data_IF_809836831894
#
_entry.id   IF_809836831894
#
_cell.length_a   1.000
_cell.length_b   1.000
_cell.length_c   1.000
_cell.angle_alpha   90.00
_cell.angle_beta   90.00
_cell.angle_gamma   90.00
#
_symmetry.space_group_name_H-M   'P 1'
#
loop_
_entity.id
_entity.type
_entity.pdbx_description
1 polymer ?
#
# COMPACT_ATOMS: atom_id res chain seq x y z
N UNK A 1 -26.99 29.67 -23.54
CA UNK A 1 -24.73 29.22 -23.94
C UNK A 1 -24.21 30.78 -22.89
N UNK A 2 -24.45 29.67 -21.19
CA UNK A 2 -23.77 30.77 -20.11
C UNK A 2 -24.19 30.06 -19.11
N UNK A 3 -23.19 28.95 -18.57
CA UNK A 3 -23.38 28.40 -16.80
C UNK A 3 -21.78 28.56 -16.38
N UNK A 4 -21.48 29.66 -15.87
CA UNK A 4 -20.44 30.27 -15.56
C UNK A 4 -20.06 29.15 -13.85
N UNK A 5 -19.06 28.56 -13.70
CA UNK A 5 -18.48 28.37 -12.64
C UNK A 5 -19.33 27.77 -11.52
N UNK A 6 -19.15 26.52 -11.15
CA UNK A 6 -19.20 25.88 -10.06
C UNK A 6 -17.62 25.82 -9.00
N UNK A 7 -17.10 27.51 -8.70
CA UNK A 7 -16.40 27.53 -8.01
C UNK A 7 -16.91 27.06 -6.51
N UNK A 8 -16.56 25.52 -6.43
CA UNK A 8 -16.94 25.24 -4.94
C UNK A 8 -16.13 25.83 -4.02
N UNK A 9 -16.86 26.35 -2.88
CA UNK A 9 -15.85 27.40 -2.10
C UNK A 9 -14.55 27.01 -1.52
N UNK A 10 -13.47 27.68 -1.48
CA UNK A 10 -12.20 27.31 -0.64
C UNK A 10 -12.39 26.65 0.52
N UNK A 11 -11.99 25.41 0.74
CA UNK A 11 -12.93 24.24 1.45
C UNK A 11 -11.51 25.14 2.78
N UNK A 12 -12.01 25.40 3.87
CA UNK A 12 -10.91 25.77 4.60
C UNK A 12 -9.91 24.54 5.04
N UNK A 13 -8.51 24.63 5.28
CA UNK A 13 -7.54 23.90 5.26
C UNK A 13 -7.52 22.84 6.80
N UNK A 14 -7.23 21.82 6.13
CA UNK A 14 -7.93 20.50 6.92
C UNK A 14 -7.53 20.67 8.62
N UNK A 15 -5.80 20.92 8.70
CA UNK A 15 -5.82 21.37 10.18
C UNK A 15 -7.00 22.56 10.75
N UNK A 16 -7.00 23.62 9.90
CA UNK A 16 -8.40 24.31 10.12
C UNK A 16 -9.14 24.07 10.66
N UNK A 17 -10.00 23.03 9.71
CA UNK A 17 -11.08 22.24 9.98
C UNK A 17 -11.04 21.23 11.43
N UNK A 18 -9.57 20.51 11.97
CA UNK A 18 -9.61 19.87 12.72
C UNK A 18 -9.23 20.87 13.96
N UNK A 19 -9.02 21.83 14.11
CA UNK A 19 -8.78 23.07 14.95
C UNK A 19 -9.75 23.29 15.29
N UNK A 20 -10.75 23.68 14.13
CA UNK A 20 -12.85 24.17 14.67
C UNK A 20 -13.24 23.12 15.13
N UNK A 21 -13.16 21.53 14.85
CA UNK A 21 -13.29 20.35 14.87
C UNK A 21 -13.00 19.99 16.81
N UNK A 22 -11.77 20.43 17.49
CA UNK A 22 -11.39 20.86 18.78
C UNK A 22 -11.99 22.05 19.50
N UNK A 23 -12.91 23.15 18.95
CA UNK A 23 -13.77 23.74 19.65
C UNK A 23 -12.78 25.15 19.95
N UNK A 24 -11.79 25.23 18.81
CA UNK A 24 -10.51 26.39 18.63
C UNK A 24 -11.30 27.45 17.75
N UNK A 25 -11.76 28.50 18.53
CA UNK A 25 -11.96 29.78 17.67
C UNK A 25 -10.88 30.64 16.84
N UNK A 26 -10.70 30.47 15.47
CA UNK A 26 -9.80 30.60 14.33
C UNK A 26 -10.40 32.48 14.11
N UNK A 27 -9.38 33.10 14.31
CA UNK A 27 -9.30 34.46 13.25
C UNK A 27 -8.83 34.44 12.00
N UNK A 28 -9.22 35.19 11.20
CA UNK A 28 -8.55 34.74 9.29
C UNK A 28 -7.08 35.71 9.34
N UNK A 29 -6.70 35.99 10.61
CA UNK A 29 -5.18 36.62 10.88
C UNK A 29 -4.51 34.98 10.99
N UNK A 30 -5.53 33.63 11.88
CA UNK A 30 -4.78 33.23 12.75
C UNK A 30 -4.30 31.75 11.49
N UNK A 31 -5.80 32.23 10.30
CA UNK A 31 -6.15 31.36 9.39
C UNK A 31 -4.69 31.44 8.23
N UNK A 32 -4.67 32.76 8.06
CA UNK A 32 -3.22 33.50 7.22
C UNK A 32 -2.04 32.71 7.35
N UNK A 33 -1.75 32.66 8.99
CA UNK A 33 -0.63 32.56 9.44
C UNK A 33 -0.06 31.00 9.29
N UNK A 34 -1.40 30.47 9.75
CA UNK A 34 -1.41 28.76 9.53
C UNK A 34 -1.30 27.73 7.72
N UNK A 35 -1.90 28.77 7.43
CA UNK A 35 -1.71 28.37 5.90
C UNK A 35 -0.24 28.82 5.27
N UNK A 36 0.34 29.72 5.83
CA UNK A 36 1.52 29.88 5.10
C UNK A 36 2.75 29.21 5.23
N UNK A 37 2.30 28.30 5.70
CA UNK A 37 3.44 27.62 6.61
C UNK A 37 4.24 26.10 5.67
N UNK A 38 5.48 25.91 5.12
CA UNK A 38 5.65 24.77 5.25
C UNK A 38 5.81 23.31 5.94
N UNK A 39 4.61 22.91 6.81
CA UNK A 39 4.71 21.20 6.85
C UNK A 39 5.55 20.82 8.42
N UNK A 40 7.20 20.84 7.96
CA UNK A 40 7.88 20.52 8.91
C UNK A 40 8.06 20.59 10.28
N UNK A 41 7.34 22.23 10.56
CA UNK A 41 7.51 22.17 11.91
C UNK A 41 6.07 22.75 12.53
N UNK A 42 5.25 22.02 11.87
CA UNK A 42 3.64 22.37 12.31
C UNK A 42 3.11 22.36 13.77
N UNK A 43 3.72 21.20 14.42
CA UNK A 43 3.75 20.60 15.95
C UNK A 43 4.19 22.33 16.66
N UNK A 44 5.15 22.63 16.78
CA UNK A 44 6.00 23.27 17.04
C UNK A 44 5.51 24.89 17.38
N UNK A 45 4.83 25.20 16.21
CA UNK A 45 3.78 26.54 15.72
C UNK A 45 2.79 26.33 15.99
N UNK A 46 2.07 25.10 16.11
CA UNK A 46 0.76 25.00 17.18
C UNK A 46 0.98 25.23 18.22
N UNK A 47 1.95 24.30 19.09
CA UNK A 47 1.96 24.76 20.29
C UNK A 47 2.53 26.33 20.59
N UNK A 48 2.99 27.04 19.84
CA UNK A 48 3.38 28.02 20.12
C UNK A 48 2.18 29.32 19.94
N UNK A 49 0.74 28.72 19.02
CA UNK A 49 -0.60 29.18 18.85
C UNK A 49 -1.45 28.97 20.28
N UNK A 50 -0.92 27.55 20.25
CA UNK A 50 -1.85 27.07 21.75
C UNK A 50 -1.78 28.10 22.76
N UNK A 51 -0.25 28.12 22.82
CA UNK A 51 0.73 29.58 24.46
C UNK A 51 0.19 31.04 24.06
N UNK A 52 -0.27 31.28 23.00
CA UNK A 52 -0.59 32.58 22.24
C UNK A 52 -1.80 32.70 23.22
N UNK A 53 -2.85 31.45 23.10
CA UNK A 53 -3.95 31.42 23.02
C UNK A 53 -4.41 31.17 23.98
N UNK A 54 -3.78 31.04 25.67
CA UNK A 54 -4.08 30.60 26.72
C UNK A 54 -4.89 28.88 26.84
N UNK A 55 -4.46 28.23 25.89
CA UNK A 55 -5.07 27.15 25.65
C UNK A 55 -3.90 26.08 26.87
N UNK A 56 -4.61 25.22 27.55
CA UNK A 56 -3.89 24.36 28.00
C UNK A 56 -3.77 22.93 27.08
N UNK A 57 -2.82 22.51 26.45
CA UNK A 57 -2.16 21.32 25.96
C UNK A 57 -0.94 20.44 26.38
N UNK A 58 -1.45 19.14 25.39
CA UNK A 58 0.02 18.35 25.95
C UNK A 58 0.33 17.98 24.74
N UNK A 59 1.44 17.98 23.81
CA UNK A 59 2.13 17.55 23.00
C UNK A 59 3.04 16.07 23.37
N UNK A 60 2.54 15.09 22.80
CA UNK A 60 3.25 13.48 22.61
C UNK A 60 3.44 13.27 21.66
N UNK A 61 5.18 12.92 21.41
CA UNK A 61 5.68 12.39 20.24
C UNK A 61 5.19 10.78 20.20
N UNK A 62 4.32 10.10 19.29
CA UNK A 62 4.57 8.88 19.00
C UNK A 62 5.33 8.53 18.30
N UNK A 63 6.19 7.02 18.81
CA UNK A 63 7.08 6.59 18.02
C UNK A 63 7.03 4.78 17.94
N UNK A 64 6.43 4.75 19.09
CA UNK A 64 6.06 3.28 19.23
C UNK A 64 4.76 2.98 19.92
N UNK A 65 3.97 1.88 19.72
CA UNK A 65 2.46 1.60 19.74
C UNK A 65 2.32 1.76 21.25
N UNK A 66 3.56 1.35 22.53
CA UNK A 66 3.16 1.82 23.62
C UNK A 66 2.81 3.38 23.97
N UNK A 67 3.04 4.27 22.90
CA UNK A 67 2.76 5.56 23.04
C UNK A 67 1.50 5.89 22.79
N UNK A 68 0.77 5.20 21.94
CA UNK A 68 -1.13 5.29 22.15
C UNK A 68 -1.73 5.27 23.58
N UNK A 69 -0.93 4.65 24.74
CA UNK A 69 -1.34 5.27 25.57
C UNK A 69 -1.48 6.32 26.68
N UNK A 70 -1.74 7.52 25.68
CA UNK A 70 -0.79 8.84 25.98
C UNK A 70 -1.79 9.42 25.34
N UNK A 71 -2.75 8.78 24.40
CA UNK A 71 -3.62 9.44 23.53
C UNK A 71 -4.82 10.02 24.25
N UNK A 72 -5.12 11.11 24.48
CA UNK A 72 -6.12 11.55 25.25
C UNK A 72 -7.20 12.57 24.85
N UNK A 73 -8.37 11.51 24.13
CA UNK A 73 -9.21 12.52 22.97
C UNK A 73 -10.07 13.51 23.81
N UNK A 74 -10.43 14.53 23.16
CA UNK A 74 -10.16 15.03 22.07
C UNK A 74 -9.13 15.34 21.93
N UNK A 75 -8.35 15.08 20.48
CA UNK A 75 -6.89 15.17 20.25
C UNK A 75 -6.64 15.45 18.73
N UNK A 76 -5.85 15.96 18.72
CA UNK A 76 -4.79 16.05 17.25
C UNK A 76 -4.28 15.23 16.90
N UNK A 77 -4.09 14.92 15.92
CA UNK A 77 -3.03 13.37 15.73
C UNK A 77 -2.36 14.16 14.18
N UNK A 78 -1.37 14.36 14.24
CA UNK A 78 -0.41 14.99 12.80
C UNK A 78 -0.29 13.17 12.31
N UNK A 79 -1.08 13.17 11.25
CA UNK A 79 -0.96 11.95 10.62
C UNK A 79 -0.69 11.99 9.53
N UNK A 80 0.82 11.16 8.73
CA UNK A 80 1.17 10.95 8.10
C UNK A 80 1.41 12.02 7.01
N UNK A 81 2.60 12.35 6.48
CA UNK A 81 2.68 13.24 5.61
C UNK A 81 1.78 14.73 5.42
N UNK A 82 1.54 15.27 6.41
CA UNK A 82 1.29 16.71 6.53
C UNK A 82 -0.53 16.54 6.29
N UNK A 83 -1.10 15.54 6.56
CA UNK A 83 -2.32 15.19 7.37
C UNK A 83 -2.66 15.40 8.51
N UNK A 84 -3.80 15.59 8.99
CA UNK A 84 -4.34 16.28 10.40
C UNK A 84 -5.67 15.46 10.79
N UNK A 85 -6.03 14.86 12.01
CA UNK A 85 -6.88 14.03 11.78
C UNK A 85 -7.60 14.30 13.09
N UNK A 86 -8.84 14.19 14.36
CA UNK A 86 -9.41 14.90 15.29
C UNK A 86 -9.77 12.98 15.47
N UNK A 87 -8.61 12.84 16.80
CA UNK A 87 -9.56 11.23 17.56
C UNK A 87 -10.21 11.94 18.46
N UNK A 88 -11.47 11.62 18.36
CA UNK A 88 -12.84 11.57 19.21
C UNK A 88 -12.53 11.27 20.11
N UNK A 89 -12.70 9.56 20.18
CA UNK A 89 -12.83 9.12 21.09
C UNK A 89 -11.63 7.78 21.00
N UNK A 90 -11.32 6.99 22.37
CA UNK A 90 -10.88 5.63 22.03
C UNK A 90 -11.30 4.54 22.90
N UNK A 91 -12.12 3.55 22.59
CA UNK A 91 -12.53 2.51 22.99
C UNK A 91 -11.86 1.06 22.42
N UNK A 92 -12.71 0.39 23.61
CA UNK A 92 -12.27 -1.53 23.18
C UNK A 92 -12.25 -1.62 21.44
N UNK A 93 -13.44 -1.30 20.72
CA UNK A 93 -13.42 -0.79 19.07
C UNK A 93 -12.15 -0.77 18.64
N UNK A 94 -11.73 0.30 18.87
CA UNK A 94 -11.04 1.20 18.28
C UNK A 94 -11.11 2.20 18.80
N UNK A 95 -10.28 3.33 17.78
CA UNK A 95 -10.22 4.92 17.75
C UNK A 95 -11.73 5.43 16.74
N UNK A 96 -12.32 6.48 17.58
CA UNK A 96 -13.26 7.11 16.38
C UNK A 96 -12.16 8.44 16.32
N UNK A 97 -12.42 8.29 14.77
CA UNK A 97 -11.26 8.86 13.93
C UNK A 97 -12.37 10.40 13.14
N UNK A 98 -12.41 11.42 12.92
CA UNK A 98 -12.99 12.84 12.26
C UNK A 98 -11.75 13.01 11.97
N UNK A 99 -11.97 12.85 10.20
CA UNK A 99 -11.20 13.15 9.49
C UNK A 99 -11.27 14.27 8.84
N UNK A 100 -11.34 15.31 8.36
CA UNK A 100 -11.56 16.54 7.41
C UNK A 100 -12.14 16.21 6.21
N UNK A 101 -11.15 15.32 5.84
CA UNK A 101 -12.09 14.46 3.85
C UNK A 101 -13.05 13.90 4.41
N UNK A 102 -12.97 12.70 5.59
CA UNK A 102 -14.02 11.22 5.37
C UNK A 102 -14.63 11.69 6.25
N UNK A 103 -15.19 12.81 6.92
CA UNK A 103 -15.98 12.58 8.37
C UNK A 103 -15.20 11.71 8.88
N UNK A 104 -16.53 11.31 10.04
CA UNK A 104 -16.55 10.29 11.67
C UNK A 104 -16.40 8.97 10.68
N UNK A 105 -15.17 8.17 11.47
CA UNK A 105 -14.81 7.01 10.91
C UNK A 105 -14.34 6.14 12.08
N UNK A 106 -14.75 4.75 12.53
CA UNK A 106 -13.70 3.77 13.51
C UNK A 106 -12.78 3.26 12.98
N UNK A 107 -11.73 3.29 13.13
CA UNK A 107 -10.18 2.83 13.10
C UNK A 107 -10.26 1.52 13.72
N UNK A 108 -9.95 0.56 13.74
CA UNK A 108 -8.99 -0.43 14.51
C UNK A 108 -7.56 -0.04 14.98
N UNK A 109 -7.02 -0.74 15.94
CA UNK A 109 -5.51 -0.33 16.23
C UNK A 109 -4.83 -0.86 14.95
N UNK A 110 -4.87 -1.91 14.86
CA UNK A 110 -3.47 -2.33 13.85
C UNK A 110 -4.08 -1.46 12.50
N UNK A 111 -5.27 -1.09 12.05
CA UNK A 111 -5.50 -0.55 10.69
C UNK A 111 -4.86 0.68 10.90
N UNK A 112 -5.01 1.69 12.01
CA UNK A 112 -4.59 2.89 12.46
C UNK A 112 -3.02 2.96 12.70
N UNK A 113 -2.62 1.99 12.68
CA UNK A 113 -0.78 1.93 12.71
C UNK A 113 -0.58 1.49 11.33
N UNK A 114 -0.92 0.67 10.31
CA UNK A 114 -0.53 0.84 9.24
C UNK A 114 -0.46 1.96 8.52
N UNK A 115 -1.92 3.15 8.99
CA UNK A 115 -1.47 4.40 8.12
C UNK A 115 -0.55 5.61 9.23
N UNK A 116 -0.50 5.21 10.11
CA UNK A 116 0.27 5.86 11.10
C UNK A 116 1.80 6.09 10.75
N UNK A 117 2.11 4.44 10.47
CA UNK A 117 3.85 3.60 10.99
C UNK A 117 4.30 4.60 9.31
N UNK A 118 5.31 5.57 10.21
CA UNK A 118 6.34 5.77 8.67
C UNK A 118 7.99 5.56 9.44
N UNK A 119 8.43 4.93 8.42
CA UNK A 119 10.01 5.08 9.22
C UNK A 119 10.76 6.48 8.85
N UNK A 120 11.21 6.86 9.71
CA UNK A 120 11.81 8.15 10.32
C UNK A 120 10.93 9.07 10.56
N UNK A 121 9.94 9.40 10.85
CA UNK A 121 8.92 10.36 11.40
C UNK A 121 8.59 10.42 12.37
N UNK A 122 8.84 11.21 13.41
CA UNK A 122 8.02 11.55 14.68
C UNK A 122 6.50 12.11 14.44
N UNK A 123 6.01 11.52 14.53
CA UNK A 123 4.08 11.95 14.47
C UNK A 123 3.80 12.20 15.99
N UNK A 124 3.07 13.50 16.35
CA UNK A 124 2.59 14.41 17.33
C UNK A 124 1.70 14.29 17.38
N UNK A 125 1.21 13.66 18.66
CA UNK A 125 -0.55 14.30 19.46
C UNK A 125 -0.29 15.69 20.01
N UNK A 126 -1.49 16.45 19.75
CA UNK A 126 -1.68 17.48 20.54
C UNK A 126 -3.06 17.29 20.89
N UNK A 127 -2.68 17.04 22.69
CA UNK A 127 -4.10 17.20 23.27
C UNK A 127 -4.56 18.32 24.20
N UNK A 128 -5.90 18.58 23.91
CA UNK A 128 -6.30 19.88 24.49
C UNK A 128 -6.70 19.39 26.40
N UNK A 129 -6.11 20.38 27.27
CA UNK A 129 -6.29 20.00 28.60
C UNK A 129 -5.45 19.26 29.51
N UNK A 130 -5.95 18.81 30.19
CA UNK A 130 -4.55 17.88 31.05
C UNK A 130 -4.72 16.19 30.86
N UNK A 131 -3.72 15.93 30.59
CA UNK A 131 -3.43 14.37 29.88
C UNK A 131 -4.50 13.68 31.18
N UNK A 132 -5.21 12.36 30.69
CA UNK A 132 -6.08 11.77 31.52
C UNK A 132 -5.20 10.66 31.66
N UNK A 133 -5.40 10.84 32.93
CA UNK A 133 -4.86 9.46 33.89
C UNK A 133 -5.21 8.14 33.96
N UNK A 134 -6.33 7.71 32.67
CA UNK A 134 -6.52 6.20 32.66
C UNK A 134 -5.96 5.35 31.70
N UNK A 135 -5.38 4.46 32.06
CA UNK A 135 -4.75 3.08 30.92
C UNK A 135 -6.09 3.20 29.77
N UNK A 136 -5.59 3.14 28.92
CA UNK A 136 -5.99 2.99 27.35
C UNK A 136 -6.40 1.84 26.83
N UNK A 137 -7.85 1.29 26.90
CA UNK A 137 -7.69 0.15 26.38
C UNK A 137 -7.57 -0.02 24.50
N UNK A 138 -6.99 1.01 24.21
CA UNK A 138 -6.44 0.13 22.62
C UNK A 138 -4.86 -0.54 22.98
N UNK A 139 -4.16 -0.37 23.98
CA UNK A 139 -2.96 -1.25 23.94
C UNK A 139 -3.37 -3.20 23.94
N UNK A 140 -4.52 -2.97 24.73
CA UNK A 140 -5.04 -4.65 24.99
C UNK A 140 -5.75 -4.95 23.67
N UNK A 141 -6.21 -3.56 22.77
CA UNK A 141 -6.74 -4.30 21.94
C UNK A 141 -5.58 -4.33 20.42
N UNK A 142 -4.64 -3.69 20.20
CA UNK A 142 -3.59 -3.87 19.68
C UNK A 142 -3.10 -5.29 19.42
N UNK A 143 -2.32 -5.47 21.05
CA UNK A 143 -2.14 -6.90 21.57
C UNK A 143 -2.91 -7.88 21.10
N UNK A 144 -3.92 -7.51 21.04
CA UNK A 144 -5.24 -8.83 20.75
C UNK A 144 -5.36 -9.07 19.06
N UNK A 145 -5.12 -7.70 18.42
CA UNK A 145 -5.03 -7.57 16.79
C UNK A 145 -4.10 -8.22 16.52
N UNK A 146 -2.19 -7.75 17.46
CA UNK A 146 -1.66 -8.57 17.16
C UNK A 146 -1.37 -10.32 17.18
N UNK A 147 -1.75 -10.43 17.88
CA UNK A 147 -1.68 -11.57 18.48
C UNK A 147 -2.87 -12.75 17.55
N UNK A 148 -3.88 -11.90 16.73
CA UNK A 148 -4.59 -12.51 16.06
C UNK A 148 -3.43 -12.86 14.50
N UNK A 149 -3.20 -11.45 14.28
CA UNK A 149 -1.99 -11.84 13.25
C UNK A 149 -0.94 -12.50 13.03
N UNK A 150 -0.25 -12.47 14.54
CA UNK A 150 0.97 -13.66 14.85
C UNK A 150 0.73 -15.12 14.46
N UNK A 151 -0.50 -14.93 15.12
CA UNK A 151 -1.27 -16.48 15.41
C UNK A 151 -1.60 -16.96 13.43
N UNK A 152 -2.51 -16.29 12.71
CA UNK A 152 -2.54 -16.33 11.54
C UNK A 152 -1.13 -16.21 10.61
N UNK A 153 0.27 -15.58 11.02
CA UNK A 153 1.12 -15.23 10.08
C UNK A 153 2.02 -17.22 10.67
N UNK A 154 1.97 -17.22 11.91
CA UNK A 154 2.94 -18.01 12.35
C UNK A 154 1.93 -19.53 12.02
N UNK A 155 0.75 -19.68 12.42
CA UNK A 155 0.02 -20.93 11.78
C UNK A 155 -0.40 -20.85 10.48
N UNK A 156 -0.67 -20.80 9.73
CA UNK A 156 -1.26 -20.45 8.43
C UNK A 156 0.00 -20.64 7.38
N UNK A 157 0.93 -19.81 7.76
CA UNK A 157 2.15 -19.87 7.02
C UNK A 157 3.00 -21.37 7.07
N UNK A 158 2.62 -21.43 8.45
CA UNK A 158 3.34 -22.68 8.74
C UNK A 158 3.09 -23.90 8.30
N UNK A 159 1.36 -23.86 8.18
CA UNK A 159 0.80 -25.05 7.77
C UNK A 159 0.94 -25.13 6.31
N UNK A 160 0.39 -24.21 5.49
CA UNK A 160 0.79 -23.59 4.35
C UNK A 160 1.82 -24.34 3.70
N UNK A 161 3.14 -24.37 4.25
CA UNK A 161 4.95 -24.88 4.27
C UNK A 161 4.28 -26.43 4.24
N UNK A 162 4.22 -26.88 5.08
CA UNK A 162 3.85 -28.69 5.68
C UNK A 162 3.07 -28.98 4.34
N UNK A 163 2.04 -28.15 4.30
CA UNK A 163 1.47 -28.97 3.08
C UNK A 163 1.30 -28.74 2.08
N UNK A 164 2.37 -27.44 1.61
CA UNK A 164 2.77 -26.97 0.09
C UNK A 164 3.70 -28.79 -0.36
N UNK A 165 4.12 -29.34 0.28
CA UNK A 165 4.36 -30.67 -0.60
C UNK A 165 3.17 -31.59 -1.02
N UNK A 166 2.44 -31.71 -0.43
CA UNK A 166 1.05 -32.72 -1.16
C UNK A 166 0.20 -31.43 -2.19
N UNK A 167 0.85 -30.25 -2.63
CA UNK A 167 0.31 -29.26 -3.55
C UNK A 167 -0.21 -28.55 -3.51
N UNK A 168 -0.70 -27.33 -4.45
CA UNK A 168 -0.68 -26.22 -3.99
C UNK A 168 -2.44 -26.30 -3.96
N UNK A 169 -3.34 -27.28 -4.78
CA UNK A 169 -4.86 -27.27 -4.71
C UNK A 169 -5.22 -27.79 -3.51
N UNK A 170 -4.71 -29.10 -3.00
CA UNK A 170 -5.25 -29.11 -1.73
C UNK A 170 -5.01 -28.38 -0.85
N UNK A 171 -3.87 -27.37 -0.45
CA UNK A 171 -3.30 -26.80 0.06
C UNK A 171 -4.58 -25.39 0.28
N UNK A 172 -4.92 -24.94 -0.93
CA UNK A 172 -5.96 -24.22 -0.58
C UNK A 172 -7.47 -24.40 -0.46
N UNK A 173 -7.70 -25.50 -0.56
CA UNK A 173 -9.24 -26.34 0.01
C UNK A 173 -9.13 -25.93 1.39
N UNK A 174 -7.64 -26.72 2.12
CA UNK A 174 -8.00 -26.75 3.64
C UNK A 174 -7.61 -25.61 4.01
N UNK A 175 -7.24 -24.67 3.62
CA UNK A 175 -6.63 -23.25 4.32
C UNK A 175 -7.94 -22.56 3.94
N UNK A 176 -9.12 -22.50 3.28
CA UNK A 176 -9.80 -21.91 2.48
C UNK A 176 -11.19 -22.16 4.36
N UNK A 177 -11.06 -23.49 3.89
CA UNK A 177 -12.10 -24.30 5.19
C UNK A 177 -11.57 -23.65 6.77
N UNK A 178 -10.45 -23.75 6.76
CA UNK A 178 -9.45 -23.43 8.08
C UNK A 178 -10.12 -21.72 8.92
N UNK A 179 -9.54 -21.45 7.23
CA UNK A 179 -9.87 -19.44 7.27
C UNK A 179 -11.82 -19.24 8.03
N UNK A 180 -12.18 -20.10 7.14
CA UNK A 180 -13.73 -19.87 7.19
C UNK A 180 -14.38 -20.35 8.25
N UNK A 181 -13.53 -21.41 8.98
CA UNK A 181 -13.89 -21.57 10.59
C UNK A 181 -13.39 -20.65 11.56
N UNK A 182 -12.48 -20.46 11.52
CA UNK A 182 -12.07 -19.13 12.18
C UNK A 182 -12.39 -18.01 12.66
N UNK A 183 -13.31 -17.59 11.16
CA UNK A 183 -13.77 -16.41 11.38
C UNK A 183 -15.19 -16.58 11.77
N UNK A 184 -15.78 -17.58 11.42
CA UNK A 184 -17.40 -18.04 12.21
C UNK A 184 -16.94 -18.61 13.66
N UNK A 185 -16.42 -18.63 13.85
CA UNK A 185 -15.88 -19.72 15.35
C UNK A 185 -15.20 -18.40 16.59
N UNK A 186 -14.74 -17.64 16.03
CA UNK A 186 -13.55 -16.43 16.99
C UNK A 186 -13.69 -15.19 15.88
N UNK A 187 -14.44 -14.76 14.88
CA UNK A 187 -14.35 -13.78 14.42
C UNK A 187 -13.26 -12.86 15.29
N UNK A 188 -12.72 -12.87 13.92
CA UNK A 188 -11.23 -12.11 14.27
C UNK A 188 -11.07 -10.86 14.01
N UNK A 189 -10.91 -9.73 14.27
CA UNK A 189 -10.55 -8.11 13.99
C UNK A 189 -10.02 -7.77 12.78
N UNK A 190 -9.00 -9.02 12.41
CA UNK A 190 -8.02 -8.70 11.38
C UNK A 190 -8.64 -8.82 9.77
N UNK A 191 -10.10 -9.37 9.97
CA UNK A 191 -10.79 -9.58 8.71
C UNK A 191 -11.80 -7.66 8.09
N UNK A 192 -11.59 -6.80 9.34
CA UNK A 192 -12.54 -6.12 9.65
C UNK A 192 -12.28 -5.07 8.42
N UNK A 193 -10.78 -4.61 7.91
CA UNK A 193 -10.34 -3.42 7.15
C UNK A 193 -10.31 -3.84 5.84
N UNK A 194 -10.22 -5.64 5.39
CA UNK A 194 -10.24 -5.68 3.54
C UNK A 194 -11.58 -5.95 3.75
N UNK A 195 -12.61 -6.84 4.44
CA UNK A 195 -14.20 -6.07 4.56
C UNK A 195 -14.24 -4.97 4.13
N UNK A 196 -14.20 -4.01 4.47
CA UNK A 196 -15.38 -3.09 4.64
C UNK A 196 -14.37 -2.51 3.34
N UNK A 197 -13.32 -2.35 2.88
CA UNK A 197 -12.51 -2.28 2.06
C UNK A 197 -13.18 -2.82 0.54
N UNK A 198 -13.00 -3.68 0.82
CA UNK A 198 -13.63 -4.80 -0.36
C UNK A 198 -15.22 -4.17 -0.95
N UNK A 199 -15.61 -3.98 0.71
CA UNK A 199 -17.24 -3.98 0.52
C UNK A 199 -18.04 -2.79 -0.17
N UNK A 200 -17.18 -1.64 0.08
CA UNK A 200 -16.63 -0.11 -0.38
C UNK A 200 -16.75 -0.01 -2.10
N UNK A 201 -15.55 -0.73 -2.49
CA UNK A 201 -15.08 -0.78 -3.69
C UNK A 201 -15.59 -1.45 -4.54
N UNK A 202 -16.46 -2.39 -4.09
CA UNK A 202 -16.80 -3.45 -5.19
C UNK A 202 -17.73 -3.15 -5.05
N UNK A 203 -18.44 -2.95 -4.28
CA UNK A 203 -20.28 -2.21 -4.19
C UNK A 203 -20.89 -3.59 -3.62
N UNK A 204 -20.21 -4.32 -2.84
CA UNK A 204 -20.62 -5.81 -2.42
C UNK A 204 -21.36 -5.82 -1.77
N UNK A 205 -22.23 -7.58 -1.10
CA UNK A 205 -22.98 -7.45 0.16
C UNK A 205 -21.57 -7.24 1.47
N UNK A 206 -22.08 -7.42 2.58
CA UNK A 206 -21.08 -7.37 3.62
C UNK A 206 -20.74 -9.00 4.20
N UNK A 207 -21.93 -9.77 3.65
CA UNK A 207 -21.65 -11.28 4.02
C UNK A 207 -20.60 -11.59 2.01
N UNK A 208 -20.74 -11.23 1.50
CA UNK A 208 -19.75 -11.20 0.13
C UNK A 208 -18.40 -10.64 0.51
N UNK A 209 -18.24 -9.77 0.87
CA UNK A 209 -16.80 -8.87 1.38
C UNK A 209 -16.59 -9.99 2.03
N UNK A 210 -16.99 -10.22 3.14
CA UNK A 210 -16.76 -11.16 4.04
C UNK A 210 -16.10 -12.28 3.77
N UNK A 211 -16.95 -12.94 2.48
CA UNK A 211 -16.29 -14.00 1.93
C UNK A 211 -14.94 -13.84 1.21
N UNK A 212 -14.44 -12.41 0.69
CA UNK A 212 -13.68 -12.26 0.06
C UNK A 212 -12.81 -12.22 0.86
N UNK A 213 -12.84 -11.52 2.10
CA UNK A 213 -11.57 -11.01 3.56
C UNK A 213 -11.23 -12.70 3.23
N UNK A 214 -11.79 -13.33 3.82
CA UNK A 214 -11.25 -14.88 4.02
C UNK A 214 -10.93 -15.77 3.12
N UNK A 215 -11.23 -15.58 1.81
CA UNK A 215 -10.66 -15.61 0.82
C UNK A 215 -9.07 -15.07 0.50
N UNK A 216 -9.05 -13.68 0.51
CA UNK A 216 -7.79 -12.56 0.63
C UNK A 216 -6.51 -13.45 1.74
N UNK A 217 -6.83 -14.08 2.82
CA UNK A 217 -6.15 -14.20 3.95
C UNK A 217 -5.73 -15.39 3.71
N UNK A 218 -6.79 -16.51 3.58
CA UNK A 218 -6.24 -17.58 3.37
C UNK A 218 -5.47 -17.92 1.61
N UNK A 219 -5.37 -17.41 0.73
CA UNK A 219 -4.45 -17.01 -0.14
C UNK A 219 -3.41 -16.57 0.10
N UNK A 220 -3.37 -15.30 0.56
CA UNK A 220 -2.28 -14.37 1.31
C UNK A 220 -1.04 -15.59 1.67
N UNK A 221 -1.87 -16.40 3.46
CA UNK A 221 -1.07 -17.29 3.84
C UNK A 221 -0.89 -18.55 2.93
N UNK A 222 -1.03 -19.03 1.95
CA UNK A 222 -1.06 -20.16 1.42
C UNK A 222 0.53 -19.76 0.09
N UNK A 223 0.27 -17.97 -0.50
CA UNK A 223 1.54 -17.88 -1.01
C UNK A 223 2.58 -17.46 -0.61
N UNK A 224 2.65 -17.21 0.72
CA UNK A 224 3.87 -16.88 1.97
C UNK A 224 4.42 -18.15 2.26
N UNK A 225 3.27 -19.32 2.76
CA UNK A 225 4.02 -20.83 2.82
C UNK A 225 4.73 -21.35 2.05
N UNK A 226 4.06 -21.13 0.39
CA UNK A 226 4.30 -21.74 -0.76
C UNK A 226 6.02 -21.23 -1.23
N UNK A 227 5.95 -20.03 -1.05
CA UNK A 227 7.23 -19.27 -1.24
C UNK A 227 8.29 -19.72 -0.30
N UNK A 228 7.75 -19.66 1.36
CA UNK A 228 8.60 -20.52 2.00
C UNK A 228 9.15 -21.65 1.99
N UNK A 229 8.35 -22.57 1.50
CA UNK A 229 8.69 -23.87 1.31
C UNK A 229 9.00 -23.93 0.14
N UNK A 230 9.24 -23.04 -0.97
CA UNK A 230 10.31 -22.87 -2.14
C UNK A 230 11.43 -22.88 -1.41
N UNK A 231 11.62 -21.78 -0.72
CA UNK A 231 12.83 -21.53 -0.33
C UNK A 231 13.82 -22.25 1.01
N UNK A 232 12.83 -22.93 1.69
CA UNK A 232 13.25 -24.12 2.49
C UNK A 232 13.93 -25.18 1.15
N UNK A 233 12.85 -26.30 0.59
CA UNK A 233 13.41 -26.86 -0.19
C UNK A 233 14.73 -26.95 -1.50
N UNK A 234 14.84 -25.71 -1.67
CA UNK A 234 15.63 -24.75 -2.85
C UNK A 234 16.79 -24.78 -1.97
N UNK A 235 17.19 -25.07 -0.77
CA UNK A 235 18.67 -25.23 -0.71
C UNK A 235 19.67 -25.64 -1.29
N UNK A 236 19.33 -26.69 -2.51
CA UNK A 236 19.65 -27.26 -3.74
C UNK A 236 19.19 -26.82 -5.15
N UNK A 237 20.11 -26.23 -5.80
CA UNK A 237 19.75 -25.10 -6.98
C UNK A 237 19.78 -26.25 -8.39
N UNK A 238 19.09 -27.07 -8.86
CA UNK A 238 19.66 -28.39 -9.60
C UNK A 238 18.20 -28.81 -10.38
N UNK A 239 17.23 -28.24 -10.70
CA UNK A 239 16.20 -29.05 -11.42
C UNK A 239 14.89 -27.99 -12.51
N UNK A 240 14.65 -27.80 -13.94
CA UNK A 240 13.77 -27.34 -14.60
C UNK A 240 12.37 -28.30 -14.04
N UNK A 241 12.17 -28.97 -13.64
CA UNK A 241 11.31 -29.34 -12.76
C UNK A 241 10.71 -28.48 -11.73
N UNK A 242 11.81 -27.77 -10.87
CA UNK A 242 11.22 -26.73 -10.16
C UNK A 242 10.55 -25.57 -10.94
N UNK A 243 10.88 -25.31 -12.12
CA UNK A 243 10.37 -24.23 -12.98
C UNK A 243 9.24 -24.95 -13.16
N UNK A 244 8.98 -26.27 -13.87
CA UNK A 244 7.82 -26.54 -13.99
C UNK A 244 6.57 -27.16 -12.92
N UNK A 245 6.57 -27.25 -11.45
CA UNK A 245 5.97 -27.76 -10.53
C UNK A 245 5.77 -26.33 -9.37
N UNK A 246 6.60 -25.21 -9.58
CA UNK A 246 6.08 -23.90 -8.75
C UNK A 246 5.01 -23.31 -9.83
N UNK A 247 5.25 -23.12 -11.16
CA UNK A 247 4.79 -22.36 -11.87
C UNK A 247 4.02 -23.89 -12.77
N UNK A 248 2.45 -23.74 -12.32
CA UNK A 248 1.31 -24.76 -13.14
C UNK A 248 1.38 -23.82 -14.36
N UNK A 249 1.66 -23.14 -14.86
CA UNK A 249 1.20 -22.98 -16.78
C UNK A 249 2.45 -22.46 -17.49
N UNK A 250 3.08 -23.05 -18.42
CA UNK A 250 3.30 -22.33 -19.75
C UNK A 250 2.13 -20.61 -19.97
N UNK A 251 2.57 -19.70 -20.08
CA UNK A 251 1.58 -18.61 -19.92
C UNK A 251 1.22 -19.10 -22.02
N UNK A 252 -0.14 -18.84 -22.11
CA UNK A 252 -0.87 -19.79 -23.23
C UNK A 252 -1.09 -18.78 -24.43
N UNK A 253 0.20 -18.18 -24.78
CA UNK A 253 0.53 -16.99 -25.53
C UNK A 253 1.83 -17.29 -26.27
N UNK A 254 1.82 -18.17 -27.74
CA UNK A 254 2.87 -17.95 -28.36
C UNK A 254 3.91 -17.38 -28.61
N UNK A 255 3.66 -15.77 -28.62
CA UNK A 255 4.29 -14.20 -28.66
C UNK A 255 3.86 -13.45 -27.63
N UNK A 256 5.07 -13.11 -26.96
CA UNK A 256 5.03 -12.18 -25.94
C UNK A 256 4.89 -10.94 -26.21
N UNK A 257 3.66 -10.46 -24.97
CA UNK A 257 3.08 -8.99 -24.97
C UNK A 257 4.02 -8.19 -24.85
N UNK A 258 5.26 -8.24 -25.02
CA UNK A 258 6.30 -7.19 -24.16
C UNK A 258 6.89 -6.91 -25.89
N UNK A 259 7.46 -5.65 -26.23
CA UNK A 259 7.89 -5.06 -27.48
C UNK A 259 8.80 -4.52 -26.84
N UNK A 260 10.03 -4.06 -27.63
CA UNK A 260 11.39 -3.25 -26.91
C UNK A 260 11.52 -2.85 -25.67
N UNK A 261 11.92 -1.47 -25.04
CA UNK A 261 12.21 -1.21 -23.41
C UNK A 261 11.05 -1.28 -23.09
N UNK A 262 10.77 -1.81 -21.89
CA UNK A 262 10.04 -2.32 -20.99
C UNK A 262 9.23 -1.51 -19.81
N UNK A 263 8.90 -0.87 -19.14
CA UNK A 263 8.39 -0.60 -17.55
C UNK A 263 7.39 -0.98 -17.37
N UNK A 264 7.30 -1.95 -16.28
CA UNK A 264 6.54 -3.07 -15.80
C UNK A 264 6.03 -2.42 -14.69
N UNK A 265 4.76 -1.78 -14.35
CA UNK A 265 4.21 -1.90 -13.15
C UNK A 265 3.38 -3.31 -12.44
N UNK A 266 3.95 -4.15 -11.96
CA UNK A 266 3.44 -5.21 -11.26
C UNK A 266 2.92 -5.36 -10.15
N UNK A 267 1.44 -5.62 -10.43
CA UNK A 267 0.69 -5.93 -8.77
C UNK A 267 0.60 -7.60 -8.51
N UNK A 268 1.32 -7.38 -7.15
CA UNK A 268 1.58 -8.71 -6.83
C UNK A 268 0.18 -9.58 -6.45
N UNK A 269 -0.39 -10.11 -7.16
CA UNK A 269 -1.45 -10.59 -6.53
C UNK A 269 -0.90 -12.02 -5.44
N UNK A 270 0.27 -12.29 -5.45
CA UNK A 270 0.01 -13.63 -4.60
C UNK A 270 1.81 -13.68 -4.52
N UNK A 271 2.95 -13.75 -4.84
CA UNK A 271 3.99 -14.05 -5.30
C UNK A 271 5.13 -13.18 -5.84
N UNK A 272 5.92 -12.69 -4.86
CA UNK A 272 6.32 -11.34 -6.12
C UNK A 272 7.45 -12.17 -6.54
N UNK A 273 8.11 -12.97 -6.18
CA UNK A 273 9.07 -14.27 -7.21
C UNK A 273 8.08 -14.12 -8.61
N UNK A 274 7.56 -15.52 -8.00
CA UNK A 274 6.96 -15.63 -9.02
C UNK A 274 5.64 -15.22 -10.37
N UNK A 275 5.23 -13.57 -10.02
CA UNK A 275 4.98 -12.53 -10.83
C UNK A 275 5.99 -11.85 -11.64
N UNK A 276 7.15 -11.85 -10.74
CA UNK A 276 8.86 -11.71 -11.22
C UNK A 276 9.19 -12.36 -12.57
N UNK A 277 9.11 -13.49 -12.13
CA UNK A 277 9.38 -14.60 -12.91
C UNK A 277 8.82 -15.15 -14.56
N UNK A 278 7.50 -14.94 -14.27
CA UNK A 278 6.38 -14.59 -15.07
C UNK A 278 7.19 -13.49 -16.13
N UNK A 279 7.12 -12.32 -15.84
CA UNK A 279 7.09 -11.24 -16.72
C UNK A 279 8.61 -11.36 -17.11
N UNK A 280 9.67 -11.87 -16.40
CA UNK A 280 10.87 -12.40 -16.89
C UNK A 280 10.83 -13.61 -18.22
N UNK A 281 10.30 -14.41 -18.27
CA UNK A 281 10.41 -14.78 -19.13
C UNK A 281 9.63 -14.86 -20.42
N UNK A 282 8.44 -13.98 -20.56
CA UNK A 282 7.96 -13.19 -21.39
C UNK A 282 9.17 -12.08 -22.07
N UNK A 283 9.59 -11.69 -20.58
CA UNK A 283 10.54 -10.30 -21.88
C UNK A 283 11.59 -10.47 -22.57
N UNK A 284 11.96 -9.85 -23.67
CA UNK A 284 12.93 -10.10 -24.46
C UNK A 284 14.22 -9.73 -23.56
N UNK A 285 15.12 -10.87 -23.87
CA UNK A 285 15.97 -11.18 -23.63
C UNK A 285 17.93 -10.60 -24.00
N UNK A 286 16.98 -9.43 -24.79
CA UNK A 286 18.10 -8.47 -25.83
C UNK A 286 18.90 -7.38 -24.62
N UNK A 287 18.42 -7.50 -23.69
CA UNK A 287 18.44 -6.11 -21.93
C UNK A 287 18.73 -6.62 -20.94
N UNK A 288 19.33 -6.22 -20.00
CA UNK A 288 19.34 -6.26 -18.16
C UNK A 288 18.25 -5.64 -18.15
N UNK A 289 17.69 -6.28 -17.07
CA UNK A 289 16.73 -6.00 -15.97
C UNK A 289 16.54 -5.72 -14.57
N UNK A 290 15.82 -4.56 -14.24
CA UNK A 290 15.96 -3.70 -13.14
C UNK A 290 14.72 -4.53 -12.49
N UNK A 291 14.40 -4.72 -10.97
CA UNK A 291 13.28 -5.13 -9.95
C UNK A 291 13.45 -3.57 -9.14
N UNK A 292 11.98 -3.57 -8.58
CA UNK A 292 12.60 -2.19 -7.74
C UNK A 292 11.43 -2.42 -7.26
N UNK A 293 10.94 -1.71 -5.82
CA UNK A 293 10.31 -1.48 -5.03
C UNK A 293 9.46 -2.48 -3.94
N UNK A 294 10.10 -3.77 -3.45
CA UNK A 294 9.87 -4.64 -2.44
C UNK A 294 10.70 -4.83 -1.49
N UNK A 295 10.35 -4.66 0.02
CA UNK A 295 11.19 -5.33 0.87
C UNK A 295 11.66 -6.56 1.48
N UNK A 296 12.08 -7.45 -0.05
CA UNK A 296 12.54 -8.70 -0.05
C UNK A 296 13.97 -8.86 0.78
N UNK A 297 13.68 -9.40 1.85
CA UNK A 297 14.58 -9.97 2.83
C UNK A 297 15.59 -10.25 1.62
N UNK A 298 17.38 -10.28 2.10
CA UNK A 298 18.22 -11.11 1.91
C UNK A 298 18.03 -12.24 0.61
N UNK A 299 17.56 -13.05 1.89
CA UNK A 299 17.36 -14.40 1.43
C UNK A 299 16.40 -14.22 0.28
N UNK A 300 15.30 -13.66 -0.16
CA UNK A 300 14.33 -13.88 -1.11
C UNK A 300 15.25 -12.86 -2.07
N UNK A 301 15.89 -11.47 -2.56
CA UNK A 301 17.02 -11.53 -3.18
C UNK A 301 18.06 -12.33 -3.71
N UNK A 302 18.62 -12.85 -3.01
CA UNK A 302 19.38 -14.26 -3.05
C UNK A 302 19.05 -15.00 -3.93
N UNK A 303 17.30 -15.60 -3.86
CA UNK A 303 17.32 -16.47 -4.21
C UNK A 303 16.42 -16.38 -5.87
N UNK A 304 15.87 -15.14 -5.93
CA UNK A 304 15.63 -13.92 -6.84
C UNK A 304 17.08 -14.41 -7.70
N UNK A 305 18.35 -13.96 -7.88
CA UNK A 305 19.44 -14.20 -8.00
C UNK A 305 19.71 -15.61 -8.55
N UNK A 306 19.37 -16.75 -7.80
CA UNK A 306 19.69 -18.17 -7.97
C UNK A 306 18.57 -18.57 -9.11
N UNK A 307 17.29 -17.92 -8.99
CA UNK A 307 16.42 -18.98 -9.89
C UNK A 307 17.03 -17.95 -11.68
N UNK A 308 17.28 -16.78 -11.43
CA UNK A 308 17.13 -16.11 -12.40
C UNK A 308 18.80 -16.49 -13.44
N UNK A 309 19.73 -16.79 -12.63
CA UNK A 309 21.33 -17.51 -13.00
C UNK A 309 20.75 -18.52 -13.99
N UNK A 310 20.22 -19.53 -13.63
CA UNK A 310 19.92 -20.93 -13.94
C UNK A 310 18.97 -20.88 -15.19
N UNK A 311 18.60 -19.61 -15.87
CA UNK A 311 17.85 -19.18 -17.45
C UNK A 311 18.97 -18.96 -18.65
N UNK A 312 20.43 -18.96 -17.98
CA UNK A 312 21.30 -19.27 -19.22
C UNK A 312 21.70 -18.04 -20.66
N UNK A 313 21.25 -16.47 -19.80
CA UNK A 313 20.83 -15.78 -20.08
C UNK A 313 21.56 -14.55 -19.70
N UNK A 314 22.45 -13.99 -20.72
CA UNK A 314 23.80 -13.19 -20.57
C UNK A 314 22.90 -11.72 -19.86
N UNK A 315 21.51 -11.36 -20.03
CA UNK A 315 21.58 -10.12 -19.34
C UNK A 315 21.44 -9.90 -17.63
N UNK A 316 21.93 -9.30 -17.18
CA UNK A 316 22.04 -8.75 -15.88
C UNK A 316 20.30 -8.37 -15.07
N UNK A 317 20.13 -9.47 -13.93
CA UNK A 317 19.21 -8.50 -13.29
C UNK A 317 19.79 -8.05 -11.76
N UNK A 318 18.99 -6.88 -11.98
CA UNK A 318 19.90 -5.78 -10.58
C UNK A 318 18.11 -5.84 -9.67
N UNK A 319 18.60 -6.19 -8.43
CA UNK A 319 17.16 -5.87 -7.25
C UNK A 319 17.70 -4.82 -6.95
N UNK A 320 16.88 -3.38 -6.91
CA UNK A 320 16.91 -2.17 -6.10
C UNK A 320 16.65 -2.30 -5.08
N UNK A 321 16.59 -1.98 -3.54
CA UNK A 321 15.79 -1.64 -2.27
C UNK A 321 14.69 -1.21 -2.71
N UNK A 322 13.76 -0.94 -1.76
CA UNK A 322 12.51 0.61 -1.80
C UNK A 322 13.27 1.54 -0.91
N UNK A 323 13.51 2.56 -1.42
CA UNK A 323 13.99 3.98 -0.74
C UNK A 323 15.05 4.41 -0.77
N UNK A 324 14.59 5.59 -0.86
CA UNK A 324 16.51 6.37 -1.52
C UNK A 324 16.05 7.61 -2.73
N UNK A 325 16.54 9.09 -2.34
CA UNK A 325 17.09 9.67 -4.12
C UNK A 325 18.12 9.44 -4.85
N UNK A 326 18.87 8.74 -3.70
CA UNK A 326 19.52 7.69 -4.96
C UNK A 326 19.11 6.54 -5.38
N UNK A 327 17.98 6.06 -5.46
CA UNK A 327 17.50 4.63 -5.63
C UNK A 327 16.79 4.67 -7.44
N UNK A 328 15.79 5.87 -7.08
CA UNK A 328 14.98 6.09 -7.95
C UNK A 328 16.16 7.21 -9.32
N UNK A 329 17.46 8.02 -8.68
CA UNK A 329 18.23 8.43 -9.76
C UNK A 329 19.06 6.72 -10.70
N UNK A 330 19.75 5.75 -9.84
CA UNK A 330 19.72 4.76 -10.34
C UNK A 330 18.61 3.92 -11.38
N UNK A 331 17.37 3.93 -11.05
CA UNK A 331 16.55 3.67 -11.78
C UNK A 331 16.53 4.03 -12.45
N UNK A 332 16.19 5.28 -13.05
CA UNK A 332 16.27 6.49 -14.18
C UNK A 332 17.68 6.17 -15.21
N UNK A 333 18.94 6.09 -14.46
CA UNK A 333 19.72 5.27 -15.41
C UNK A 333 19.97 4.26 -16.22
N UNK A 334 19.47 3.32 -15.08
CA UNK A 334 19.14 2.10 -15.71
C UNK A 334 18.56 1.70 -17.09
N UNK A 335 17.25 2.86 -16.59
CA UNK A 335 16.05 2.38 -17.61
C UNK A 335 17.17 3.43 -18.94
N UNK A 336 18.09 4.62 -18.19
CA UNK A 336 18.22 5.27 -19.74
C UNK A 336 19.37 4.38 -20.46
N UNK A 337 19.73 3.35 -19.80
CA UNK A 337 21.05 2.25 -20.44
C UNK A 337 19.94 1.40 -21.10
N UNK A 338 19.09 1.18 -21.27
CA UNK A 338 17.60 0.58 -22.18
C UNK A 338 18.16 -1.34 -21.06
N UNK A 339 17.86 -1.14 -19.72
CA UNK A 339 17.31 -2.00 -18.55
C UNK A 339 15.89 -1.85 -18.97
N UNK A 340 15.24 -3.13 -19.23
CA UNK A 340 13.64 -3.07 -18.60
C UNK A 340 13.62 -2.99 -16.84
N UNK A 341 12.68 -2.57 -16.50
CA UNK A 341 11.62 -2.17 -15.32
C UNK A 341 10.83 -2.73 -14.74
N UNK A 342 10.88 -3.42 -13.61
CA UNK A 342 10.11 -4.60 -13.20
C UNK A 342 9.55 -3.59 -11.94
N UNK A 343 8.61 -2.90 -11.47
CA UNK A 343 8.26 -2.04 -10.45
C UNK A 343 6.91 -2.66 -10.00
N UNK A 344 6.59 -2.51 -8.18
CA UNK A 344 5.88 -2.66 -7.62
C UNK A 344 4.73 -2.25 -8.04
N UNK A 345 3.57 -2.35 -8.31
CA UNK A 345 2.19 -0.72 -8.16
C UNK A 345 1.16 -0.90 -6.87
N UNK A 346 1.55 -2.39 -6.24
CA UNK A 346 0.61 -2.07 -5.26
C UNK A 346 1.11 -2.07 -3.90
N UNK A 347 2.40 -1.26 -3.95
CA UNK A 347 3.31 -0.67 -2.79
C UNK A 347 3.12 0.26 -2.22
N UNK A 348 3.36 0.10 -0.80
CA UNK A 348 2.34 1.35 0.16
C UNK A 348 3.33 2.24 -0.72
N UNK A 349 2.51 3.35 -0.64
CA UNK A 349 3.37 4.87 -1.31
C UNK A 349 3.74 5.78 -0.44
N UNK A 350 3.71 4.78 1.21
CA UNK A 350 4.41 5.54 2.03
C UNK A 350 5.09 4.85 3.06
N UNK A 351 5.83 3.78 2.14
CA UNK A 351 7.33 3.12 2.35
C UNK A 351 8.04 3.76 1.79
N UNK A 352 8.04 5.21 1.78
CA UNK A 352 9.54 5.79 1.46
C UNK A 352 10.35 6.28 2.05
N UNK A 353 11.52 6.27 1.97
CA UNK A 353 12.72 6.54 2.38
C UNK A 353 12.33 8.16 3.17
N UNK A 354 12.96 7.77 4.47
CA UNK A 354 13.70 8.74 5.12
C UNK A 354 13.83 10.34 4.84
N UNK A 355 14.85 9.98 3.71
CA UNK A 355 15.24 11.11 3.03
C UNK A 355 14.10 11.79 2.36
N UNK A 356 12.90 11.14 1.89
CA UNK A 356 11.78 12.19 0.68
C UNK A 356 11.56 13.25 1.54
N UNK A 357 11.13 14.14 1.05
CA UNK A 357 10.33 15.11 1.80
C UNK A 357 8.94 14.69 1.51
N UNK A 358 7.68 15.25 1.81
CA UNK A 358 6.36 14.61 1.66
C UNK A 358 6.14 15.18 0.59
N UNK A 359 6.65 16.64 -0.22
CA UNK A 359 5.65 17.50 -1.43
C UNK A 359 6.56 16.79 -2.12
N UNK A 360 7.87 15.69 -2.27
CA UNK A 360 8.45 14.67 -3.18
C UNK A 360 7.57 13.40 -3.24
N UNK A 361 7.04 13.70 -2.48
CA UNK A 361 5.91 11.77 -2.55
C UNK A 361 4.84 12.16 -3.19
N UNK A 362 4.57 13.53 -2.72
CA UNK A 362 3.37 13.83 -3.39
C UNK A 362 3.13 14.30 -4.59
N UNK A 363 4.23 14.52 -4.92
CA UNK A 363 4.43 15.19 -6.50
C UNK A 363 4.39 13.68 -7.31
N UNK A 364 5.50 12.40 -6.98
CA UNK A 364 5.60 10.95 -7.68
C UNK A 364 3.93 10.27 -7.88
N UNK A 365 3.10 11.34 -6.83
CA UNK A 365 1.39 10.82 -7.15
C UNK A 365 0.59 11.33 -8.16
N UNK A 366 -0.22 11.31 -8.40
CA UNK A 366 -1.10 11.80 -9.36
C UNK A 366 -2.86 11.57 -9.07
N UNK A 367 -3.44 12.66 -9.14
CA UNK A 367 -4.97 11.87 -8.94
C UNK A 367 -5.68 11.37 -10.23
N UNK A 368 -6.61 10.42 -9.65
CA UNK A 368 -7.22 9.55 -10.67
C UNK A 368 -8.75 9.02 -10.04
N UNK A 369 -9.31 8.12 -10.87
CA UNK A 369 -10.55 7.44 -9.97
C UNK A 369 -9.94 6.17 -10.27
N UNK A 370 -10.49 5.73 -8.79
CA UNK A 370 -10.46 4.11 -9.23
C UNK A 370 -11.87 3.43 -8.65
N UNK A 371 -12.61 2.32 -9.69
CA UNK A 371 -13.95 2.75 -9.66
C UNK A 371 -14.59 4.03 -9.44
N UNK A 372 -14.85 4.40 -7.91
CA UNK A 372 -16.19 5.51 -8.27
C UNK A 372 -14.86 6.11 -6.93
N UNK A 373 -14.44 6.18 -6.93
CA UNK A 373 -13.25 6.87 -6.15
C UNK A 373 -11.85 7.23 -6.16
N UNK A 374 -11.94 8.88 -5.73
CA UNK A 374 -10.69 9.34 -5.87
C UNK A 374 -9.80 8.79 -5.34
N UNK A 375 -8.97 8.54 -6.27
CA UNK A 375 -7.07 8.02 -6.03
C UNK A 375 -6.14 8.78 -6.46
N UNK A 376 -4.86 7.70 -5.96
CA UNK A 376 -3.59 8.94 -5.88
C UNK A 376 -2.85 7.51 -6.51
N UNK A 377 -2.17 7.49 -7.54
CA UNK A 377 -1.56 5.90 -8.22
C UNK A 377 0.22 6.75 -8.67
N UNK A 378 1.02 6.40 -8.24
CA UNK A 378 2.14 6.47 -8.45
C UNK A 378 2.75 7.00 -9.94
N UNK A 379 3.14 8.03 -10.66
CA UNK A 379 3.56 8.58 -11.58
C UNK A 379 5.40 7.98 -12.38
N UNK A 380 5.71 6.83 -11.04
CA UNK A 380 7.00 6.72 -11.64
C UNK A 380 7.17 5.97 -12.87
N UNK A 381 6.21 4.92 -12.88
CA UNK A 381 6.53 4.39 -14.64
C UNK A 381 6.40 5.02 -15.95
N UNK A 382 5.06 6.29 -15.47
CA UNK A 382 5.12 7.20 -16.62
C UNK A 382 6.11 7.68 -16.68
N UNK A 383 6.79 8.63 -15.63
CA UNK A 383 8.08 9.26 -15.99
C UNK A 383 9.39 8.78 -16.19
N UNK A 384 9.59 7.23 -16.10
CA UNK A 384 10.52 6.60 -16.34
C UNK A 384 10.10 6.27 -18.10
N UNK A 385 9.07 5.80 -18.20
CA UNK A 385 8.34 5.48 -19.51
C UNK A 385 8.80 6.58 -20.78
N UNK A 386 8.19 8.21 -20.57
CA UNK A 386 8.52 9.48 -21.54
C UNK A 386 9.86 9.20 -20.93
N UNK A 387 10.62 9.55 -20.06
CA UNK A 387 11.94 9.72 -20.39
C UNK A 387 12.97 8.98 -20.84
N UNK A 388 12.39 7.76 -21.63
CA UNK A 388 13.04 6.66 -21.87
C UNK A 388 12.72 6.16 -23.46
N UNK A 389 11.30 6.98 -23.81
CA UNK A 389 10.22 6.19 -24.79
C UNK A 389 10.66 4.55 -24.55
N UNK A 390 10.59 4.06 -23.18
CA UNK A 390 10.22 3.08 -22.87
C UNK A 390 8.46 2.51 -23.24
N UNK A 391 7.98 1.04 -23.48
CA UNK A 391 6.54 1.02 -23.45
C UNK A 391 6.10 0.77 -21.99
N UNK A 392 5.39 1.31 -21.51
CA UNK A 392 4.49 1.28 -19.87
C UNK A 392 3.79 -0.14 -19.81
N UNK A 393 3.69 -0.70 -19.47
CA UNK A 393 2.54 -2.04 -18.90
C UNK A 393 2.41 -2.10 -17.36
N UNK A 394 0.95 -2.14 -17.18
CA UNK A 394 0.04 -2.78 -15.94
C UNK A 394 0.51 -4.31 -16.08
N UNK A 395 1.01 -4.84 -14.89
CA UNK A 395 0.98 -6.48 -15.54
C UNK A 395 0.34 -6.93 -13.77
N UNK A 396 -0.58 -8.36 -14.45
CA UNK A 396 -0.35 -9.13 -12.53
C UNK A 396 -0.88 -10.03 -12.67
N UNK A 397 -0.70 -11.68 -11.94
CA UNK A 397 -0.61 -12.75 -11.86
C UNK A 397 -2.28 -12.47 -11.78
N UNK A 398 -3.14 -13.84 -12.47
CA UNK A 398 -4.15 -13.55 -12.37
C UNK A 398 -5.11 -15.22 -11.89
N UNK A 399 -5.49 -15.54 -11.29
CA UNK A 399 -6.43 -16.78 -10.92
C UNK A 399 -7.74 -16.72 -11.78
N UNK A 400 -7.92 -17.59 -13.12
CA UNK A 400 -8.98 -18.40 -13.80
C UNK A 400 -9.01 -19.53 -13.54
N UNK A 401 -8.23 -20.62 -14.60
CA UNK A 401 -8.73 -21.57 -14.50
C UNK A 401 -7.22 -22.39 -14.18
N UNK A 402 -6.15 -21.15 -14.43
CA UNK A 402 -4.91 -21.57 -14.01
C UNK A 402 -4.33 -20.31 -13.99
N UNK A 403 -3.51 -19.89 -13.51
CA UNK A 403 -2.55 -18.62 -13.21
C UNK A 403 -1.85 -18.08 -14.35
N UNK A 404 -2.48 -17.20 -14.80
CA UNK A 404 -2.00 -16.04 -16.19
C UNK A 404 -1.40 -15.10 -16.08
N UNK A 405 -0.81 -14.55 -16.51
CA UNK A 405 0.08 -13.37 -16.12
C UNK A 405 -0.80 -12.05 -17.14
N UNK A 406 -1.77 -11.76 -16.63
CA UNK A 406 -2.44 -10.35 -17.51
C UNK A 406 -1.59 -9.22 -17.49
N UNK A 407 -1.47 -8.37 -18.77
CA UNK A 407 -0.74 -7.69 -19.02
C UNK A 407 -1.52 -6.56 -19.72
N UNK A 408 -1.40 -5.45 -19.18
CA UNK A 408 -2.25 -4.08 -20.11
C UNK A 408 -1.06 -3.31 -20.70
N UNK A 409 -0.91 -3.26 -22.11
CA UNK A 409 -0.14 -2.01 -22.35
C UNK A 409 -1.09 -0.40 -22.00
N UNK A 410 0.06 0.57 -21.43
CA UNK A 410 -0.55 2.00 -21.11
C UNK A 410 -0.07 2.76 -22.13
N UNK A 411 -0.78 3.54 -22.71
CA UNK A 411 -0.65 4.40 -23.68
C UNK A 411 0.13 5.48 -22.91
N UNK A 412 1.05 6.12 -23.62
CA UNK A 412 1.61 7.28 -23.25
C UNK A 412 2.21 8.11 -24.21
N UNK A 413 1.78 8.07 -25.40
CA UNK A 413 2.54 8.95 -26.73
C UNK A 413 0.91 9.61 -26.01
N UNK A 414 1.21 11.15 -26.25
CA UNK A 414 0.69 12.33 -26.60
C UNK A 414 -0.71 12.46 -25.62
N UNK A 415 -0.53 12.22 -24.31
CA UNK A 415 -1.63 11.95 -23.02
C UNK A 415 -0.92 13.00 -22.19
N UNK A 416 -1.65 13.56 -21.25
CA UNK A 416 -1.61 14.31 -20.17
C UNK A 416 -0.87 12.92 -19.15
N UNK A 417 -0.31 13.40 -18.10
CA UNK A 417 0.12 12.54 -16.93
C UNK A 417 -1.11 12.20 -16.60
N UNK A 418 -2.23 13.03 -16.07
CA UNK A 418 -3.32 12.59 -15.86
C UNK A 418 -3.90 11.30 -16.73
N UNK A 419 -3.48 11.77 -18.05
CA UNK A 419 -4.56 10.55 -18.36
C UNK A 419 -4.20 9.05 -18.38
N UNK A 420 -2.71 9.27 -18.23
CA UNK A 420 -1.98 7.94 -18.44
C UNK A 420 -1.85 7.33 -16.71
N UNK A 421 -2.56 8.35 -15.63
CA UNK A 421 -2.44 7.77 -14.52
C UNK A 421 -3.34 7.05 -14.68
N UNK A 422 -4.83 7.59 -15.04
CA UNK A 422 -5.92 6.91 -14.73
C UNK A 422 -5.94 5.76 -15.99
N UNK A 423 -5.83 5.59 -16.97
CA UNK A 423 -5.08 4.44 -17.79
C UNK A 423 -4.86 3.36 -17.14
N UNK A 424 -3.62 3.37 -16.03
CA UNK A 424 -3.14 2.93 -15.40
C UNK A 424 -3.78 2.14 -13.90
N UNK A 425 -4.32 3.30 -13.58
CA UNK A 425 -6.04 2.99 -12.42
C UNK A 425 -6.85 1.85 -13.09
N UNK A 426 -7.33 1.96 -13.85
CA UNK A 426 -7.98 1.23 -14.78
C UNK A 426 -7.87 -0.25 -14.90
N UNK A 427 -6.59 -0.34 -15.43
CA UNK A 427 -5.91 -1.45 -15.45
C UNK A 427 -5.67 -2.26 -14.23
N UNK A 428 -5.07 -1.50 -13.15
CA UNK A 428 -5.21 -1.73 -11.73
C UNK A 428 -6.56 -2.62 -11.37
N UNK A 429 -7.57 -1.53 -11.78
CA UNK A 429 -9.08 -1.84 -11.10
C UNK A 429 -9.00 -3.26 -11.82
N UNK A 430 -8.87 -3.45 -13.10
CA UNK A 430 -9.37 -4.89 -14.09
C UNK A 430 -8.73 -6.00 -13.45
N UNK A 431 -7.41 -6.05 -13.11
CA UNK A 431 -6.85 -6.90 -12.62
C UNK A 431 -7.42 -7.34 -11.39
N UNK A 432 -7.82 -6.54 -10.40
CA UNK A 432 -8.34 -6.98 -8.80
C UNK A 432 -9.53 -7.46 -9.25
N UNK A 433 -10.36 -7.13 -10.17
CA UNK A 433 -12.13 -7.54 -10.97
C UNK A 433 -11.57 -8.58 -10.93
N UNK A 434 -10.75 -8.99 -11.51
CA UNK A 434 -10.73 -10.72 -12.57
C UNK A 434 -10.33 -11.82 -11.23
N UNK A 435 -9.61 -10.91 -10.32
CA UNK A 435 -9.15 -12.05 -9.11
C UNK A 435 -9.38 -11.70 -7.74
N UNK A 436 -10.04 -10.99 -7.06
CA UNK A 436 -10.27 -9.91 -6.39
C UNK A 436 -9.31 -10.72 -4.91
N UNK A 437 -9.22 -11.57 -4.58
CA UNK A 437 -8.34 -12.25 -3.38
C UNK A 437 -6.90 -12.38 -3.70
N UNK A 438 -6.28 -12.16 -2.70
CA UNK A 438 -4.78 -12.40 -1.93
C UNK A 438 -3.95 -10.66 -2.18
N UNK A 439 -4.70 -9.93 -3.21
CA UNK A 439 -3.88 -8.34 -2.99
C UNK A 439 -3.64 -8.02 -1.43
N UNK A 440 -2.05 -7.80 -1.13
CA UNK A 440 -1.65 -7.20 -0.07
C UNK A 440 -2.76 -5.48 -0.30
N UNK A 441 -3.32 -5.25 -1.41
CA UNK A 441 -4.17 -3.95 -1.89
C UNK A 441 -5.43 -3.93 -0.38
N UNK A 442 -5.89 -4.59 -0.23
CA UNK A 442 -7.23 -4.63 0.01
C UNK A 442 -6.91 -3.99 2.08
N UNK A 443 -5.83 -4.43 2.29
CA UNK A 443 -5.34 -4.13 3.86
C UNK A 443 -5.09 -2.56 3.67
N UNK A 444 -4.62 -2.34 2.68
CA UNK A 444 -3.55 -0.30 2.50
C UNK A 444 -4.93 0.09 1.77
N UNK A 445 -5.76 -0.59 1.05
CA UNK A 445 -6.41 0.47 -0.50
C UNK A 445 -6.57 1.87 0.66
N UNK A 446 -7.30 2.07 1.35
CA UNK A 446 -7.46 3.51 1.78
C UNK A 446 -6.44 4.50 2.03
N UNK A 447 -5.18 4.02 1.64
CA UNK A 447 -3.80 4.75 1.65
C UNK A 447 -3.90 5.84 -0.11
N UNK A 448 -4.41 4.72 -0.99
CA UNK A 448 -4.15 4.81 -2.49
C UNK A 448 -5.42 6.10 -2.52
N UNK A 449 -6.39 6.10 -1.24
CA UNK A 449 -7.51 7.10 -1.63
C UNK A 449 -7.95 8.49 -0.59
N UNK A 450 -6.80 8.48 0.09
CA UNK A 450 -7.11 9.39 1.01
C UNK A 450 -5.73 10.47 1.26
N UNK A 451 -4.15 9.72 1.44
CA UNK A 451 -3.50 10.68 2.05
C UNK A 451 -2.68 11.94 1.13
N UNK A 452 -3.17 12.27 -0.10
CA UNK A 452 -2.37 12.92 -0.92
C UNK A 452 -3.49 14.15 -1.31
N UNK A 453 -4.63 14.33 -0.67
CA UNK A 453 -5.33 15.63 -0.77
C UNK A 453 -5.08 16.92 -0.51
N UNK A 454 -4.37 16.95 0.82
CA UNK A 454 -3.66 17.84 1.16
C UNK A 454 -2.87 18.75 0.49
N UNK A 455 -1.40 17.57 0.46
CA UNK A 455 -0.28 17.99 -0.41
C UNK A 455 -0.65 18.90 -1.68
N UNK A 456 -1.65 17.82 -2.44
CA UNK A 456 -1.90 17.85 -3.90
C UNK A 456 -3.09 19.37 -4.22
N UNK A 457 -3.79 20.04 -3.28
CA UNK A 457 -4.49 21.03 -3.30
C UNK A 457 -4.15 22.22 -3.12
N UNK A 458 -2.92 21.98 -2.25
CA UNK A 458 -2.27 23.42 -2.42
C UNK A 458 -1.44 24.12 -3.68
N UNK A 459 -1.56 23.56 -5.07
CA UNK A 459 -0.97 23.55 -5.84
C UNK A 459 -2.18 24.14 -7.07
#
# INVERSE_FOLDING_TARGET
>A
MNSLNHELPDAPHPLIQCLTKLGLALSQEHVERLSSFTSLYLHERLAVYLTEQGVPFSATAIQEESDLELLSPPCLVHWNLHHCVVVIDVSVQGLLVWDPYLGERHYRCMEFFDLYEKPGYVNYVLSLGEPHSRPSPLAQVCKREQAQERTLDKHLVSLALMISSVGKRPTRALLRLLTGWWDRCVQPDIFAAPRHNIQRMLACSNEQARHLARDNLAQLAINMGYTAHLLRKLRRPRSVEWAHRVFSAPLSTPQSPFIGQCIIELLHQFDPISAVYSVLQNLPSDRDVVVYGNPWDDTMITVCHQAFADQGHERTLEILPPAGKHSFFKLLKRARAGAHIIMFADGNPLLVSDEASGLQVARSFTACTMWHHRAFVTNTGALLADKTAANLHVAGLVERDRLTLEVTPIPTQHLSREAIVQAKADAMCRLIEISPQGWWFWRNAEVYFHEYHAALECQ
#
